data_IF_516730089810
#
_entry.id   IF_516730089810
#
_cell.length_a   1.000
_cell.length_b   1.000
_cell.length_c   1.000
_cell.angle_alpha   90.00
_cell.angle_beta   90.00
_cell.angle_gamma   90.00
#
_symmetry.space_group_name_H-M   'P 1'
#
loop_
_entity.id
_entity.type
_entity.pdbx_description
1 polymer ?
#
# COMPACT_ATOMS: atom_id res chain seq x y z
N UNK A 1 -14.34 2.80 41.12
CA UNK A 1 -13.58 2.10 41.30
C UNK A 1 -12.80 2.07 42.57
N UNK A 2 -12.78 1.52 42.87
CA UNK A 2 -10.78 1.56 43.98
C UNK A 2 -9.82 1.44 43.12
N UNK A 3 -9.07 1.72 42.49
CA UNK A 3 -7.68 1.34 41.88
C UNK A 3 -6.52 0.22 42.18
N UNK A 4 -6.66 0.13 43.74
CA UNK A 4 -5.91 -0.41 44.56
C UNK A 4 -6.60 -2.12 44.17
N UNK A 5 -7.89 -2.31 44.63
CA UNK A 5 -8.64 -3.49 44.80
C UNK A 5 -8.60 -3.97 43.24
N UNK A 6 -8.29 -3.20 41.66
CA UNK A 6 -8.52 -3.65 40.67
C UNK A 6 -7.18 -3.99 40.45
N UNK A 7 -5.79 -3.16 40.81
CA UNK A 7 -4.37 -3.49 40.73
C UNK A 7 -4.57 -4.69 41.23
N UNK A 8 -4.60 -5.30 42.49
CA UNK A 8 -4.46 -6.46 43.37
C UNK A 8 -5.41 -7.65 42.33
N UNK A 9 -6.44 -7.60 41.71
CA UNK A 9 -7.21 -8.16 41.06
C UNK A 9 -6.56 -8.56 39.65
N UNK A 10 -6.22 -7.56 39.02
CA UNK A 10 -5.31 -7.98 37.77
C UNK A 10 -3.84 -9.18 38.07
N UNK A 11 -3.22 -8.63 39.24
CA UNK A 11 -1.84 -9.27 39.65
C UNK A 11 -2.82 -11.01 39.68
N UNK A 12 -3.68 -10.76 40.54
CA UNK A 12 -3.94 -12.24 41.33
C UNK A 12 -4.79 -12.79 39.51
N UNK A 13 -5.04 -12.86 38.69
CA UNK A 13 -5.61 -13.23 37.62
C UNK A 13 -4.23 -13.77 36.85
N UNK A 14 -3.23 -13.34 37.38
CA UNK A 14 -1.86 -13.43 36.54
C UNK A 14 -1.49 -15.00 37.49
N UNK A 15 -2.17 -15.32 38.26
CA UNK A 15 -1.48 -16.24 39.08
C UNK A 15 -2.30 -17.29 39.08
N UNK A 16 -3.37 -17.45 38.80
CA UNK A 16 -4.32 -18.44 37.52
C UNK A 16 -3.86 -19.32 36.65
N UNK A 17 -4.39 -20.70 37.04
CA UNK A 17 -3.93 -21.39 36.02
C UNK A 17 -5.20 -21.41 34.99
N UNK A 18 -4.65 -21.84 33.25
CA UNK A 18 -6.05 -21.65 32.44
C UNK A 18 -6.20 -23.01 32.62
N UNK A 19 -7.86 -22.66 32.47
CA UNK A 19 -8.94 -24.21 32.45
C UNK A 19 -9.56 -24.33 33.75
N UNK A 20 -8.54 -23.82 34.53
CA UNK A 20 -9.92 -23.80 36.13
C UNK A 20 -11.19 -22.83 36.31
N UNK A 21 -11.65 -23.47 36.87
CA UNK A 21 -12.83 -22.25 37.45
C UNK A 21 -12.19 -21.86 38.65
N UNK A 22 -12.99 -20.29 38.90
CA UNK A 22 -12.83 -20.01 40.14
C UNK A 22 -13.75 -19.31 40.53
N UNK A 23 -14.13 -19.36 42.23
CA UNK A 23 -15.20 -18.74 42.71
C UNK A 23 -15.42 -17.17 42.94
N UNK A 24 -16.20 -16.57 42.39
CA UNK A 24 -16.59 -14.86 42.68
C UNK A 24 -16.56 -14.57 44.13
N UNK A 25 -17.52 -15.45 45.02
CA UNK A 25 -18.33 -15.59 46.35
C UNK A 25 -16.90 -14.70 47.07
N UNK A 26 -15.80 -14.92 46.87
CA UNK A 26 -14.75 -14.12 47.73
C UNK A 26 -14.17 -12.76 47.10
N UNK A 27 -14.88 -12.49 46.22
CA UNK A 27 -14.57 -11.30 45.93
C UNK A 27 -14.82 -9.46 46.26
N UNK A 28 -14.49 -9.05 46.23
CA UNK A 28 -14.63 -7.49 46.83
C UNK A 28 -16.02 -7.04 45.62
N UNK A 29 -16.82 -6.08 46.10
CA UNK A 29 -18.06 -5.57 45.40
C UNK A 29 -17.17 -4.84 43.83
N UNK A 30 -15.98 -4.11 44.18
CA UNK A 30 -14.99 -3.74 42.97
C UNK A 30 -14.77 -4.85 42.18
N UNK A 31 -14.05 -5.94 42.58
CA UNK A 31 -13.48 -6.85 41.64
C UNK A 31 -14.73 -8.04 41.08
N UNK A 32 -15.78 -7.77 41.69
CA UNK A 32 -17.11 -8.83 41.36
C UNK A 32 -17.96 -8.05 39.64
N UNK A 33 -17.56 -6.22 39.98
CA UNK A 33 -18.00 -5.56 39.10
C UNK A 33 -16.71 -5.54 37.62
N UNK A 34 -15.42 -6.05 38.41
CA UNK A 34 -14.47 -5.73 37.14
C UNK A 34 -14.29 -7.37 36.34
N UNK A 35 -14.80 -8.09 36.94
CA UNK A 35 -15.07 -9.52 36.45
C UNK A 35 -15.73 -9.60 34.94
N UNK A 36 -17.01 -8.88 35.42
CA UNK A 36 -17.90 -8.23 34.07
C UNK A 36 -17.31 -7.99 33.35
N UNK A 37 -16.44 -6.24 33.49
CA UNK A 37 -16.02 -5.53 32.10
C UNK A 37 -14.33 -6.50 31.70
N UNK A 38 -13.97 -6.90 32.00
CA UNK A 38 -12.59 -8.10 31.80
C UNK A 38 -13.33 -9.34 30.82
N UNK A 39 -14.70 -9.63 31.29
CA UNK A 39 -15.44 -10.21 30.57
C UNK A 39 -15.03 -10.03 29.17
N UNK A 40 -16.14 -8.59 28.85
CA UNK A 40 -15.66 -7.77 27.68
C UNK A 40 -14.63 -7.52 27.03
N UNK A 41 -13.48 -7.55 27.76
CA UNK A 41 -12.14 -7.43 27.01
C UNK A 41 -11.46 -9.04 26.74
N UNK A 42 -12.25 -10.31 26.90
CA UNK A 42 -12.06 -11.59 26.93
C UNK A 42 -10.92 -12.08 27.59
N UNK A 43 -10.60 -10.87 28.58
CA UNK A 43 -9.77 -11.58 29.57
C UNK A 43 -9.85 -13.01 30.42
N UNK A 44 -11.23 -12.64 30.78
CA UNK A 44 -12.06 -13.93 31.85
C UNK A 44 -12.99 -14.21 30.88
N UNK A 45 -13.51 -15.46 31.05
CA UNK A 45 -14.79 -15.90 30.62
C UNK A 45 -15.37 -16.47 31.55
N UNK A 46 -16.92 -16.15 31.55
CA UNK A 46 -17.96 -16.72 32.20
C UNK A 46 -19.22 -16.96 31.42
N UNK A 47 -19.78 -18.38 31.78
CA UNK A 47 -21.16 -18.58 31.15
C UNK A 47 -21.99 -17.75 30.81
N UNK A 48 -22.46 -17.15 32.02
CA UNK A 48 -23.33 -16.20 32.38
C UNK A 48 -22.78 -14.96 33.26
N UNK A 49 -23.69 -13.41 33.03
CA UNK A 49 -22.97 -13.38 33.40
C UNK A 49 -23.62 -12.88 35.45
N UNK A 50 -24.25 -13.68 35.28
CA UNK A 50 -24.71 -14.34 37.03
C UNK A 50 -24.19 -15.45 37.42
N UNK A 51 -23.40 -15.89 36.73
CA UNK A 51 -22.52 -17.14 36.99
C UNK A 51 -21.73 -16.91 38.21
N UNK A 52 -21.46 -17.93 39.37
CA UNK A 52 -20.70 -17.77 40.49
C UNK A 52 -19.65 -18.37 40.14
N UNK A 53 -18.50 -18.60 38.87
CA UNK A 53 -17.91 -19.15 38.26
C UNK A 53 -16.97 -18.20 37.19
N UNK A 54 -15.40 -17.96 37.19
CA UNK A 54 -15.28 -17.22 36.26
C UNK A 54 -13.66 -18.06 35.78
N UNK A 55 -13.30 -18.39 34.17
CA UNK A 55 -12.04 -18.77 34.02
C UNK A 55 -11.22 -17.59 33.45
N UNK A 56 -10.11 -17.84 33.70
CA UNK A 56 -8.89 -17.02 33.66
C UNK A 56 -8.38 -17.61 31.78
N UNK A 57 -8.55 -16.58 31.03
CA UNK A 57 -8.44 -16.59 29.70
C UNK A 57 -6.24 -16.47 29.38
N UNK A 58 -6.10 -16.93 28.26
CA UNK A 58 -4.75 -17.07 28.14
C UNK A 58 -4.35 -15.34 28.20
N UNK A 59 -5.14 -14.32 27.98
CA UNK A 59 -4.71 -12.95 27.95
C UNK A 59 -4.34 -12.65 29.48
N UNK A 60 -5.03 -13.15 29.99
CA UNK A 60 -5.12 -12.57 31.92
C UNK A 60 -4.08 -13.16 32.14
N UNK A 61 -3.64 -14.39 31.92
CA UNK A 61 -2.26 -14.44 32.39
C UNK A 61 -1.25 -13.97 31.58
N UNK A 62 -1.15 -14.34 30.46
CA UNK A 62 -0.07 -13.18 29.75
C UNK A 62 0.12 -12.37 30.38
N UNK A 63 -1.14 -10.85 30.79
CA UNK A 63 -0.86 -9.49 30.83
C UNK A 63 0.28 -9.49 32.31
N UNK A 64 0.18 -10.16 33.21
CA UNK A 64 0.93 -10.43 34.51
C UNK A 64 2.19 -11.06 34.01
N UNK A 65 2.41 -12.08 33.30
CA UNK A 65 3.48 -13.22 33.23
C UNK A 65 4.15 -12.33 31.95
N UNK A 66 5.54 -11.92 32.60
CA UNK A 66 6.62 -11.46 31.79
C UNK A 66 7.46 -12.20 30.20
N UNK A 67 6.90 -11.76 29.41
CA UNK A 67 6.98 -12.25 27.92
C UNK A 67 8.28 -12.84 27.22
N UNK A 68 9.13 -13.18 28.40
CA UNK A 68 10.75 -14.05 28.37
C UNK A 68 10.71 -15.07 27.78
N UNK A 69 9.36 -15.57 27.45
CA UNK A 69 9.74 -16.95 26.57
C UNK A 69 9.98 -16.76 25.28
N UNK A 70 11.61 -17.42 25.05
CA UNK A 70 11.72 -16.91 23.07
C UNK A 70 11.24 -18.27 23.12
N UNK A 71 10.47 -18.79 23.09
CA UNK A 71 10.07 -20.51 22.93
C UNK A 71 8.71 -20.73 22.14
N UNK A 72 8.45 -19.23 21.72
CA UNK A 72 7.26 -19.79 19.92
C UNK A 72 8.05 -19.59 18.76
N UNK A 73 8.43 -20.43 17.76
CA UNK A 73 8.79 -20.22 16.85
C UNK A 73 9.12 -19.17 15.82
N UNK A 74 9.82 -18.34 16.02
CA UNK A 74 10.03 -17.25 15.40
C UNK A 74 10.10 -17.71 14.00
N UNK A 75 10.14 -18.96 13.13
CA UNK A 75 9.32 -18.72 11.66
C UNK A 75 7.99 -18.35 11.47
N UNK A 76 6.78 -18.00 12.02
CA UNK A 76 5.41 -17.66 12.27
C UNK A 76 5.91 -16.14 11.63
N UNK A 77 6.47 -15.27 12.17
CA UNK A 77 6.58 -13.71 12.51
C UNK A 77 7.16 -13.53 11.10
N UNK A 78 8.11 -14.11 10.43
CA UNK A 78 8.70 -13.42 8.98
C UNK A 78 7.48 -13.10 7.71
N UNK A 79 6.43 -14.08 7.97
CA UNK A 79 5.60 -14.23 6.90
C UNK A 79 4.14 -13.38 7.13
N UNK A 80 4.00 -12.78 8.58
CA UNK A 80 2.69 -12.24 8.96
C UNK A 80 3.24 -10.77 8.37
N UNK A 81 2.37 -10.52 7.16
CA UNK A 81 2.76 -9.21 6.82
C UNK A 81 2.49 -7.83 7.70
N UNK A 82 3.26 -7.25 7.57
CA UNK A 82 3.82 -6.50 8.94
C UNK A 82 3.15 -4.46 8.40
N UNK A 83 2.61 -4.73 7.10
CA UNK A 83 2.78 -2.99 6.62
C UNK A 83 1.18 -2.74 6.83
N UNK A 84 0.90 -1.66 7.36
CA UNK A 84 -0.39 -0.94 6.92
C UNK A 84 -0.55 0.09 6.30
N UNK A 85 -1.75 0.25 5.56
CA UNK A 85 -1.78 1.64 4.85
C UNK A 85 -3.06 2.15 5.12
N UNK A 86 -3.32 3.64 5.60
CA UNK A 86 -4.06 4.28 5.88
C UNK A 86 -4.72 4.78 4.22
N UNK A 87 -6.07 5.55 4.03
CA UNK A 87 -6.79 5.95 2.80
C UNK A 87 -5.58 7.36 2.74
N UNK A 88 -5.28 8.41 3.68
CA UNK A 88 -4.52 9.37 3.48
C UNK A 88 -2.76 9.27 3.75
N UNK A 89 -3.00 8.06 2.82
CA UNK A 89 -1.42 7.99 2.26
C UNK A 89 -0.40 7.53 3.52
N UNK A 90 -0.72 7.51 4.88
CA UNK A 90 0.26 6.86 5.66
C UNK A 90 0.21 5.35 5.73
N UNK A 91 1.76 5.45 5.77
CA UNK A 91 2.27 3.52 5.87
C UNK A 91 2.82 3.18 7.26
N UNK A 92 2.54 2.80 8.28
CA UNK A 92 2.90 2.21 9.71
C UNK A 92 3.46 0.82 9.56
N UNK A 93 4.17 0.14 9.55
CA UNK A 93 5.18 -0.97 9.21
C UNK A 93 5.79 -1.77 10.86
N UNK A 94 5.64 -2.73 11.14
CA UNK A 94 5.70 -3.28 12.08
C UNK A 94 7.14 -4.23 12.11
N UNK A 95 8.26 -3.65 11.85
CA UNK A 95 9.48 -3.97 11.04
C UNK A 95 10.64 -3.23 12.17
N UNK A 96 11.51 -4.58 12.78
CA UNK A 96 13.09 -4.53 13.26
C UNK A 96 14.01 -4.29 12.03
N UNK A 97 13.59 -5.33 11.13
CA UNK A 97 14.71 -5.55 9.93
C UNK A 97 15.17 -4.38 9.35
N UNK A 98 16.46 -3.69 9.46
CA UNK A 98 17.01 -2.74 8.29
C UNK A 98 16.69 -2.80 7.04
N UNK A 99 16.97 -4.27 6.77
CA UNK A 99 16.62 -4.17 5.42
C UNK A 99 15.01 -3.47 4.90
N UNK A 100 13.89 -4.24 5.66
CA UNK A 100 12.79 -3.76 5.02
C UNK A 100 12.57 -2.49 5.26
N UNK A 101 13.37 -1.69 6.00
CA UNK A 101 13.15 -0.28 6.61
C UNK A 101 13.60 0.46 4.97
N UNK A 102 15.19 -0.32 4.80
CA UNK A 102 15.68 0.19 3.67
C UNK A 102 15.14 0.21 2.28
N UNK A 103 14.48 -0.46 1.70
CA UNK A 103 13.15 -1.16 0.65
C UNK A 103 11.74 -0.08 1.14
N UNK A 104 11.35 0.26 2.12
CA UNK A 104 10.71 1.38 2.38
C UNK A 104 10.58 2.48 2.00
N UNK A 105 11.86 2.72 2.73
CA UNK A 105 12.68 4.28 1.87
C UNK A 105 12.75 4.55 1.12
N UNK A 106 12.87 3.52 -0.10
CA UNK A 106 12.97 3.82 -1.68
C UNK A 106 12.06 4.82 -2.60
N UNK A 107 10.58 3.95 -1.93
CA UNK A 107 9.45 4.55 -1.79
C UNK A 107 8.38 5.51 -1.08
N UNK A 108 8.67 5.70 0.21
CA UNK A 108 8.28 6.28 1.07
C UNK A 108 9.17 7.20 1.86
N UNK A 109 8.11 8.58 2.43
CA UNK A 109 9.03 9.31 3.28
C UNK A 109 8.67 8.83 4.85
N UNK A 110 10.01 8.18 5.29
CA UNK A 110 9.87 7.82 6.75
C UNK A 110 9.90 9.08 7.51
N UNK A 111 8.97 9.46 8.56
CA UNK A 111 8.61 10.17 9.11
C UNK A 111 9.13 9.97 10.81
N UNK A 112 8.79 8.59 11.06
CA UNK A 112 9.25 8.55 12.91
C UNK A 112 9.70 6.51 13.01
N UNK A 113 10.76 6.86 13.73
CA UNK A 113 11.00 5.36 13.74
C UNK A 113 10.91 5.21 15.40
N UNK A 114 9.91 4.16 15.92
CA UNK A 114 10.17 3.48 17.34
C UNK A 114 11.14 1.91 16.91
N UNK A 115 10.87 1.41 18.22
CA UNK A 115 11.55 0.39 18.73
C UNK A 115 11.30 -1.27 17.51
N UNK A 116 9.83 -0.54 17.53
CA UNK A 116 9.26 -1.60 16.48
C UNK A 116 8.57 -1.31 15.81
N UNK A 117 8.32 -0.30 15.51
CA UNK A 117 7.65 0.46 14.48
C UNK A 117 7.44 1.48 13.65
N UNK A 118 7.44 1.42 12.49
CA UNK A 118 7.78 2.68 11.35
C UNK A 118 6.60 3.49 10.63
N UNK A 119 6.69 4.73 10.95
CA UNK A 119 5.67 5.87 10.30
C UNK A 119 6.34 6.36 9.34
N UNK A 120 5.79 5.96 7.83
CA UNK A 120 6.22 6.76 6.75
C UNK A 120 4.76 7.42 6.14
N UNK A 121 5.14 8.31 5.47
CA UNK A 121 3.96 8.66 3.96
C UNK A 121 4.50 8.64 2.73
N UNK A 122 3.27 8.05 2.12
CA UNK A 122 3.87 7.95 0.42
C UNK A 122 3.36 9.10 -0.38
N UNK A 123 4.38 9.66 -0.31
CA UNK A 123 4.24 11.14 -1.10
C UNK A 123 4.67 11.22 -2.86
N UNK A 124 3.63 12.46 -3.40
CA UNK A 124 4.24 12.40 -4.98
C UNK A 124 6.07 12.37 -5.28
N UNK A 125 6.61 12.82 -4.31
CA UNK A 125 8.42 13.16 -4.65
C UNK A 125 8.25 11.75 -4.06
N UNK A 126 8.67 10.69 -3.16
CA UNK A 126 8.81 9.71 -2.75
C UNK A 126 8.66 8.90 -4.04
N UNK A 127 7.72 8.65 -4.61
CA UNK A 127 7.00 7.70 -5.99
C UNK A 127 8.33 8.17 -7.00
N UNK A 128 7.81 9.41 -6.93
CA UNK A 128 9.17 9.90 -8.27
C UNK A 128 10.19 9.44 -8.51
N UNK A 129 10.98 9.48 -6.96
CA UNK A 129 12.44 8.90 -6.67
C UNK A 129 12.51 7.53 -7.15
N UNK A 130 11.61 6.77 -6.69
CA UNK A 130 11.46 5.74 -7.04
C UNK A 130 11.84 5.05 -8.00
N UNK A 131 10.84 6.14 -8.51
CA UNK A 131 10.81 5.76 -10.60
C UNK A 131 11.68 5.94 -11.13
N UNK A 132 12.59 6.91 -10.78
CA UNK A 132 13.84 7.28 -11.32
C UNK A 132 15.13 6.32 -11.08
N UNK A 133 14.99 5.25 -9.91
CA UNK A 133 15.37 4.73 -9.38
C UNK A 133 15.67 2.93 -10.35
N UNK A 134 14.18 3.17 -10.93
CA UNK A 134 13.64 1.69 -11.90
C UNK A 134 12.95 1.07 -11.10
N UNK A 135 12.31 1.59 -9.82
CA UNK A 135 10.89 0.65 -9.49
C UNK A 135 9.90 1.08 -9.69
N UNK A 136 9.01 0.44 -10.68
CA UNK A 136 7.95 0.83 -10.97
C UNK A 136 6.40 0.70 -10.18
N UNK A 137 5.38 1.66 -10.47
CA UNK A 137 4.34 1.31 -9.77
C UNK A 137 3.80 0.53 -9.54
N UNK A 138 3.85 -0.78 -10.48
CA UNK A 138 3.10 -1.61 -10.13
C UNK A 138 3.87 -2.87 -8.89
N UNK A 139 5.91 -2.70 -9.25
CA UNK A 139 6.37 -3.28 -8.11
C UNK A 139 5.53 -2.73 -6.41
N UNK A 140 5.68 -1.43 -6.63
CA UNK A 140 5.47 -0.84 -5.12
C UNK A 140 4.31 -1.31 -5.10
N UNK A 141 3.05 -1.35 -5.65
CA UNK A 141 1.65 -2.06 -5.40
C UNK A 141 2.17 -3.56 -5.24
N UNK A 142 2.64 -4.68 -5.50
CA UNK A 142 2.97 -5.79 -5.23
C UNK A 142 3.72 -5.98 -4.08
N UNK A 143 4.60 -4.91 -3.36
CA UNK A 143 5.24 -4.95 -2.26
C UNK A 143 4.19 -4.99 -1.34
N UNK A 144 3.90 -3.57 -0.90
CA UNK A 144 2.64 -3.64 -0.42
C UNK A 144 1.69 -4.44 0.05
N UNK A 145 1.13 -5.12 -1.52
CA UNK A 145 0.31 -6.64 -1.35
C UNK A 145 0.59 -7.70 -0.24
N UNK A 146 1.65 -8.06 -0.82
CA UNK A 146 2.68 -9.22 -0.55
C UNK A 146 2.79 -9.19 1.69
N UNK A 147 3.38 -7.82 1.78
CA UNK A 147 3.45 -7.58 3.00
C UNK A 147 2.80 -7.06 4.15
N UNK A 148 1.49 -6.43 3.40
CA UNK A 148 0.42 -6.16 3.96
C UNK A 148 -0.32 -7.38 5.38
N UNK A 149 -0.66 -6.31 6.58
CA UNK A 149 -0.74 -7.07 7.41
C UNK A 149 -2.06 -8.23 7.39
N UNK A 150 -2.43 -9.16 8.06
CA UNK A 150 -3.38 -10.23 8.25
C UNK A 150 -4.20 -10.28 8.38
N UNK A 151 -4.89 -8.56 9.02
CA UNK A 151 -5.92 -8.04 9.52
C UNK A 151 -6.45 -7.33 8.42
N UNK A 152 -5.63 -6.71 7.50
CA UNK A 152 -6.16 -6.01 6.35
C UNK A 152 -6.15 -6.36 5.41
N UNK A 153 -5.68 -8.17 5.41
CA UNK A 153 -6.34 -9.10 4.38
C UNK A 153 -7.71 -9.70 4.00
N UNK A 154 -7.91 -9.48 5.03
CA UNK A 154 -9.92 -9.62 5.14
C UNK A 154 -10.47 -8.36 4.32
N UNK A 155 -10.31 -7.20 4.56
CA UNK A 155 -10.77 -6.40 3.56
C UNK A 155 -10.34 -6.31 1.94
N UNK A 156 -11.54 -5.90 1.39
CA UNK A 156 -11.99 -6.31 -0.07
C UNK A 156 -12.44 -5.18 -0.72
N UNK A 157 -11.47 -3.97 -1.36
CA UNK A 157 -10.14 -4.16 -1.67
C UNK A 157 -8.97 -4.27 -0.35
N UNK A 158 -8.22 -4.50 -0.54
CA UNK A 158 -6.78 -5.34 0.31
C UNK A 158 -6.16 -3.62 0.62
N UNK A 159 -6.19 -2.85 -0.46
CA UNK A 159 -5.30 -1.90 -0.30
C UNK A 159 -6.70 -0.72 -0.92
N UNK A 160 -6.28 0.71 -0.40
CA UNK A 160 -7.26 1.45 -0.83
C UNK A 160 -6.96 2.19 -2.03
N UNK A 161 -7.97 1.89 -2.84
CA UNK A 161 -8.13 2.03 -4.47
C UNK A 161 -7.64 3.31 -4.88
N UNK A 162 -7.82 4.80 -3.93
CA UNK A 162 -7.62 5.95 -3.78
C UNK A 162 -6.38 6.04 -4.02
N UNK A 163 -5.30 4.94 -3.35
CA UNK A 163 -3.70 4.83 -3.04
C UNK A 163 -3.25 4.63 -4.25
N UNK A 164 -3.34 3.11 -4.56
CA UNK A 164 -3.33 2.74 -5.96
C UNK A 164 -3.01 3.04 -7.36
N UNK A 165 -4.24 4.39 -7.36
CA UNK A 165 -4.68 4.91 -8.25
C UNK A 165 -3.61 6.54 -8.28
N UNK A 166 -3.39 6.73 -7.09
CA UNK A 166 -2.57 7.50 -6.77
C UNK A 166 -1.00 7.85 -7.32
N UNK A 167 -0.84 6.31 -7.21
CA UNK A 167 0.73 5.74 -7.72
C UNK A 167 0.47 5.35 -8.54
N UNK A 168 -0.30 5.26 -9.62
CA UNK A 168 -0.60 5.06 -11.24
C UNK A 168 -0.16 6.31 -11.81
N UNK A 169 -0.84 7.29 -11.14
CA UNK A 169 -1.34 8.81 -11.78
C UNK A 169 0.39 9.03 -12.07
N UNK A 170 1.14 8.97 -10.58
CA UNK A 170 2.03 9.71 -10.08
C UNK A 170 3.15 8.78 -11.35
N UNK A 171 3.05 7.77 -11.87
CA UNK A 171 4.03 7.01 -12.94
C UNK A 171 3.89 7.85 -13.76
N UNK A 172 2.16 7.83 -14.61
CA UNK A 172 1.55 8.15 -15.41
C UNK A 172 2.20 9.61 -16.00
N UNK A 173 1.93 11.05 -15.08
CA UNK A 173 3.01 11.88 -14.53
C UNK A 173 4.38 12.03 -15.60
N UNK A 174 5.33 10.66 -15.23
CA UNK A 174 6.69 11.06 -15.76
C UNK A 174 6.31 10.47 -17.19
N UNK A 175 5.72 9.73 -17.54
CA UNK A 175 5.49 8.95 -18.91
C UNK A 175 4.49 10.44 -20.01
N UNK A 176 4.14 11.60 -19.55
CA UNK A 176 3.25 12.19 -20.28
C UNK A 176 4.07 12.77 -21.23
N UNK A 177 5.72 12.70 -21.80
CA UNK A 177 6.25 13.34 -22.68
C UNK A 177 6.58 11.99 -23.87
N UNK A 178 5.65 11.91 -24.68
CA UNK A 178 6.83 10.89 -25.74
C UNK A 178 7.45 11.77 -27.11
N UNK A 179 8.68 11.67 -26.85
CA UNK A 179 9.36 12.04 -27.91
C UNK A 179 9.42 10.94 -29.25
N UNK A 180 9.16 11.40 -30.26
CA UNK A 180 9.17 10.75 -31.34
C UNK A 180 9.68 11.53 -32.47
N UNK A 181 10.87 10.83 -33.22
CA UNK A 181 12.04 11.43 -33.94
C UNK A 181 11.42 11.47 -35.58
N UNK A 182 11.58 12.58 -36.39
CA UNK A 182 10.23 12.37 -37.42
C UNK A 182 10.73 13.68 -37.94
N UNK A 183 10.31 13.64 -39.19
CA UNK A 183 10.41 15.12 -40.05
C UNK A 183 8.45 15.72 -39.90
N UNK A 184 8.93 17.07 -39.56
CA UNK A 184 6.94 17.99 -39.98
C UNK A 184 7.45 18.31 -41.68
N UNK A 185 6.20 18.01 -42.18
CA UNK A 185 6.24 18.41 -43.58
C UNK A 185 5.31 19.33 -42.70
N UNK A 186 5.55 20.57 -44.07
CA UNK A 186 5.14 21.80 -43.89
C UNK A 186 4.50 23.00 -45.07
N UNK A 187 4.25 23.71 -45.46
CA UNK A 187 3.88 24.74 -47.03
C UNK A 187 3.81 23.70 -48.03
N UNK A 188 2.74 23.44 -48.29
CA UNK A 188 2.02 22.73 -49.17
C UNK A 188 1.15 23.82 -50.05
N UNK A 189 1.27 23.31 -51.49
CA UNK A 189 0.60 24.58 -52.13
C UNK A 189 -0.88 24.68 -52.37
N UNK A 190 -1.54 23.64 -51.54
CA UNK A 190 -2.90 23.06 -52.12
C UNK A 190 -3.40 22.28 -51.12
N UNK A 191 -4.64 22.44 -50.41
CA UNK A 191 -5.31 21.58 -49.97
C UNK A 191 -5.49 20.06 -50.40
N UNK A 192 -5.47 19.66 -51.57
CA UNK A 192 -5.65 18.60 -52.64
C UNK A 192 -4.38 17.77 -52.39
N UNK A 193 -3.39 18.72 -52.29
CA UNK A 193 -2.13 18.24 -52.64
C UNK A 193 -1.35 17.62 -50.91
N UNK A 194 -1.98 18.23 -50.30
CA UNK A 194 -1.72 17.89 -48.72
C UNK A 194 -2.72 16.98 -48.60
N UNK A 195 -3.99 16.57 -48.91
CA UNK A 195 -4.71 15.62 -48.41
C UNK A 195 -4.27 14.12 -49.46
N UNK A 196 -3.59 13.87 -50.76
CA UNK A 196 -3.35 12.94 -51.20
C UNK A 196 -1.84 12.63 -50.37
N UNK A 197 -0.98 13.40 -50.17
CA UNK A 197 0.33 12.90 -49.51
C UNK A 197 -0.06 12.32 -48.43
N UNK A 198 -1.24 12.70 -47.18
CA UNK A 198 -1.49 12.51 -45.83
C UNK A 198 -1.88 11.41 -46.33
N UNK A 199 -2.48 11.20 -47.06
CA UNK A 199 -3.80 9.62 -48.03
C UNK A 199 -2.18 8.84 -48.18
N UNK A 200 -1.24 9.00 -48.91
CA UNK A 200 0.03 8.22 -49.37
C UNK A 200 0.51 7.75 -48.00
N UNK A 201 0.78 8.34 -46.69
CA UNK A 201 1.60 8.42 -45.91
C UNK A 201 0.82 7.77 -44.84
N UNK A 202 -0.70 7.65 -44.84
CA UNK A 202 -1.45 7.19 -43.60
C UNK A 202 -1.66 5.23 -44.26
N UNK A 203 -1.43 5.37 -45.67
CA UNK A 203 -1.70 4.22 -45.94
C UNK A 203 0.24 3.35 -45.44
N UNK A 204 0.56 3.94 -45.92
CA UNK A 204 2.18 3.34 -45.05
C UNK A 204 2.45 2.92 -43.78
N UNK A 205 1.08 3.51 -43.25
CA UNK A 205 0.97 4.07 -41.60
C UNK A 205 1.89 4.61 -40.76
N UNK A 206 2.67 5.47 -41.57
CA UNK A 206 3.82 6.15 -40.66
C UNK A 206 3.51 7.90 -40.26
N UNK A 207 2.21 8.24 -40.27
CA UNK A 207 2.08 9.48 -40.25
C UNK A 207 1.93 9.13 -38.70
N UNK A 208 2.24 9.87 -37.25
CA UNK A 208 2.72 10.67 -36.21
C UNK A 208 1.15 11.20 -35.69
N UNK A 209 1.36 12.16 -36.74
CA UNK A 209 0.07 13.51 -35.90
C UNK A 209 0.13 14.29 -37.12
N UNK A 210 -1.14 14.97 -37.33
CA UNK A 210 -2.01 15.82 -38.55
C UNK A 210 -2.48 16.99 -38.34
N UNK A 211 -2.95 17.94 -38.39
CA UNK A 211 -3.03 19.06 -38.47
C UNK A 211 -4.03 19.51 -39.85
N UNK A 212 -5.04 19.66 -40.51
CA UNK A 212 -6.04 19.82 -41.36
C UNK A 212 -5.62 21.42 -41.35
N UNK A 213 -5.90 22.31 -40.75
CA UNK A 213 -6.63 23.49 -40.56
C UNK A 213 -5.31 24.34 -41.05
N UNK A 214 -3.92 23.89 -40.60
CA UNK A 214 -2.39 24.26 -40.77
C UNK A 214 -2.04 23.61 -41.69
N UNK A 215 -2.45 22.66 -42.13
CA UNK A 215 -1.96 21.80 -43.55
C UNK A 215 -0.38 21.48 -43.53
N UNK A 216 -0.30 20.60 -42.04
CA UNK A 216 0.69 19.92 -41.09
C UNK A 216 0.65 18.68 -40.81
N UNK A 217 2.20 17.76 -40.94
CA UNK A 217 1.80 16.47 -40.79
C UNK A 217 2.82 16.05 -40.43
N UNK A 218 3.39 15.39 -38.92
CA UNK A 218 4.67 14.62 -38.49
C UNK A 218 4.62 13.12 -39.15
N UNK A 219 5.74 12.48 -39.72
CA UNK A 219 6.45 11.33 -39.98
C UNK A 219 7.30 11.25 -39.43
N UNK A 220 7.42 9.47 -39.54
CA UNK A 220 8.51 8.85 -38.73
C UNK A 220 10.04 8.89 -39.56
N UNK A 221 11.06 9.25 -39.15
CA UNK A 221 12.51 9.17 -39.89
C UNK A 221 12.69 8.13 -41.63
N UNK A 222 11.89 6.88 -40.78
CA UNK A 222 12.60 5.66 -42.12
C UNK A 222 11.89 6.52 -43.19
N UNK A 223 10.60 6.54 -43.04
CA UNK A 223 9.33 6.78 -44.46
C UNK A 223 9.66 8.41 -45.10
N UNK A 224 10.40 9.03 -44.55
CA UNK A 224 10.99 10.31 -45.16
C UNK A 224 11.08 10.09 -46.38
N UNK A 225 11.85 9.79 -47.16
CA UNK A 225 12.30 9.48 -48.23
C UNK A 225 11.10 9.29 -49.21
N UNK A 226 10.64 8.11 -48.70
CA UNK A 226 9.27 7.54 -49.94
C UNK A 226 8.24 8.57 -49.93
N UNK A 227 8.22 9.78 -48.82
CA UNK A 227 7.04 10.62 -48.91
C UNK A 227 7.74 11.63 -49.97
N UNK A 228 9.34 11.95 -50.04
CA UNK A 228 9.95 12.83 -50.54
C UNK A 228 9.98 12.60 -52.21
N UNK A 229 10.23 11.16 -52.27
CA UNK A 229 10.47 10.60 -53.57
C UNK A 229 8.61 10.50 -54.29
N UNK A 230 7.62 10.61 -53.44
CA UNK A 230 6.28 10.49 -53.60
C UNK A 230 6.15 12.55 -54.37
N UNK A 231 6.36 12.87 -53.26
CA UNK A 231 6.22 14.45 -53.72
C UNK A 231 6.94 15.16 -54.63
N UNK A 232 8.22 14.64 -55.22
CA UNK A 232 9.41 14.94 -56.52
C UNK A 232 8.40 14.06 -57.89
N UNK A 233 8.08 12.91 -57.72
CA UNK A 233 7.24 12.38 -58.96
C UNK A 233 6.18 13.58 -59.14
N UNK A 234 5.85 14.03 -58.25
CA UNK A 234 4.34 14.68 -58.81
C UNK A 234 4.86 16.06 -59.13
N UNK A 235 5.90 16.76 -59.07
CA UNK A 235 6.54 17.75 -59.35
C UNK A 235 7.04 18.21 -60.62
N UNK A 236 7.53 16.99 -61.20
CA UNK A 236 7.78 16.65 -62.41
C UNK A 236 6.95 16.72 -63.60
#
# INVERSE_FOLDING_TARGET
>A
MDTVQVLHFIFMLGTFDLGLAYSTAGLSPTQSQMTTELGQYGLIYRPSASSEYFYPTKLAISLTANPLDPEEPTQSKSEQGFIILETNYKLYAYTDSPLQISILNLFCVLKARFSNMIMGLISRESVRHALSNGITAEQIIMYLTAHAHPQMRKNIPLLPPTLVDQIRLWELERNRIKTDHGYLFRDFKSTLEFNEVVQYAEQLGVVLWKDQDKRLFFATVASSGLIIEFVKRRNE
#
